data_IF_982054146281
#
_entry.id   IF_982054146281
#
_cell.length_a   1.000
_cell.length_b   1.000
_cell.length_c   1.000
_cell.angle_alpha   90.00
_cell.angle_beta   90.00
_cell.angle_gamma   90.00
#
_symmetry.space_group_name_H-M   'P 1'
#
loop_
_entity.id
_entity.type
_entity.pdbx_description
1 polymer ?
#
# COMPACT_ATOMS: atom_id res chain seq x y z
N UNK A 1 -2.60 -13.89 2.88
CA UNK A 1 -1.89 -14.77 4.45
C UNK A 1 -0.81 -13.83 4.92
N UNK A 2 0.37 -13.32 4.06
CA UNK A 2 1.94 -12.84 4.55
C UNK A 2 1.68 -11.91 5.11
N UNK A 3 0.35 -10.95 4.43
CA UNK A 3 0.31 -9.47 5.28
C UNK A 3 -0.38 -9.42 6.52
N UNK A 4 -1.37 -10.81 6.67
CA UNK A 4 -2.31 -10.80 8.13
C UNK A 4 -1.12 -11.17 8.89
N UNK A 5 -0.57 -11.38 8.80
CA UNK A 5 0.88 -12.25 9.62
C UNK A 5 1.49 -10.96 9.49
N UNK A 6 2.20 -10.25 8.85
CA UNK A 6 3.01 -9.00 8.88
C UNK A 6 2.07 -8.33 10.03
N UNK A 7 1.17 -7.88 9.35
CA UNK A 7 -0.29 -6.53 10.48
C UNK A 7 0.17 -7.35 11.63
N UNK A 8 -0.32 -8.16 12.10
CA UNK A 8 -0.10 -9.28 12.87
C UNK A 8 1.06 -9.19 14.20
N UNK A 9 2.52 -9.05 13.58
CA UNK A 9 3.78 -8.77 13.98
C UNK A 9 3.91 -6.95 14.76
N UNK A 10 3.86 -6.75 13.82
CA UNK A 10 3.43 -4.90 13.61
C UNK A 10 2.89 -4.34 15.10
N UNK A 11 1.67 -5.34 15.09
CA UNK A 11 0.77 -4.77 16.30
C UNK A 11 1.31 -5.01 17.71
N UNK A 12 1.97 -6.78 17.71
CA UNK A 12 2.21 -7.21 18.65
C UNK A 12 3.90 -5.94 18.68
N UNK A 13 4.75 -6.07 18.25
CA UNK A 13 6.10 -5.68 18.30
C UNK A 13 5.23 -4.41 18.68
N UNK A 14 4.31 -3.33 18.33
CA UNK A 14 4.18 -1.82 18.68
C UNK A 14 3.46 -1.96 20.40
N UNK A 15 2.78 -2.97 20.90
CA UNK A 15 2.39 -3.22 22.12
C UNK A 15 4.00 -3.72 23.31
N UNK A 16 4.52 -4.18 22.51
CA UNK A 16 6.15 -4.57 23.17
C UNK A 16 6.99 -3.05 23.60
N UNK A 17 6.94 -2.72 22.37
CA UNK A 17 7.50 -1.07 22.48
C UNK A 17 6.75 -0.45 23.64
N UNK A 18 5.39 -0.29 23.66
CA UNK A 18 5.01 0.22 24.57
C UNK A 18 4.87 -0.34 26.03
N UNK A 19 4.99 -1.34 26.13
CA UNK A 19 5.47 -1.83 27.61
C UNK A 19 6.65 -1.26 27.81
N UNK A 20 7.59 -1.87 27.18
CA UNK A 20 9.26 -1.22 27.81
C UNK A 20 9.29 0.17 27.67
N UNK A 21 8.25 0.82 26.92
CA UNK A 21 8.43 2.48 27.11
C UNK A 21 7.97 2.82 28.53
N UNK A 22 7.07 2.70 28.94
CA UNK A 22 6.41 2.40 29.93
C UNK A 22 6.60 1.96 31.31
N UNK A 23 7.80 1.26 31.05
CA UNK A 23 8.74 0.28 32.25
C UNK A 23 9.56 1.20 32.70
N UNK A 24 10.39 2.13 31.46
CA UNK A 24 11.39 2.83 31.87
C UNK A 24 10.90 4.18 32.16
N UNK A 25 9.35 5.02 31.72
CA UNK A 25 8.83 5.55 32.38
C UNK A 25 8.56 5.41 34.09
N UNK A 26 7.93 4.44 34.22
CA UNK A 26 7.98 4.36 36.04
C UNK A 26 9.37 4.35 36.25
N UNK A 27 10.06 4.05 35.71
CA UNK A 27 11.65 3.75 36.84
C UNK A 27 11.73 5.37 36.88
N UNK A 28 12.39 6.13 35.70
CA UNK A 28 12.79 7.17 35.85
C UNK A 28 11.28 8.64 36.68
N UNK A 29 10.19 8.13 36.72
CA UNK A 29 9.25 8.86 38.05
C UNK A 29 9.73 8.42 38.93
N UNK A 30 10.64 9.12 40.03
CA UNK A 30 10.81 9.41 41.24
C UNK A 30 9.40 9.86 42.23
N UNK A 31 9.45 8.99 43.05
CA UNK A 31 8.46 8.88 44.26
C UNK A 31 8.08 10.45 45.07
N UNK A 32 7.35 10.82 44.96
CA UNK A 32 7.23 12.49 45.64
C UNK A 32 7.64 12.37 47.65
N UNK A 33 7.98 11.80 47.52
CA UNK A 33 8.50 11.94 49.41
C UNK A 33 9.34 10.93 49.41
N UNK A 34 10.29 11.41 49.81
CA UNK A 34 11.20 10.97 50.96
C UNK A 34 12.34 9.08 50.66
N UNK A 35 13.29 9.63 50.26
CA UNK A 35 14.44 8.64 50.91
C UNK A 35 14.32 7.10 50.51
N UNK A 36 13.53 6.76 50.90
CA UNK A 36 13.31 5.19 50.65
C UNK A 36 13.82 4.19 49.27
N UNK A 37 14.79 3.30 50.27
CA UNK A 37 15.39 2.20 49.27
C UNK A 37 14.52 1.75 48.17
N UNK A 38 14.59 1.28 47.14
CA UNK A 38 13.68 0.34 46.62
C UNK A 38 13.13 -0.91 47.13
N UNK A 39 12.12 -0.78 48.45
CA UNK A 39 11.77 -1.96 48.24
C UNK A 39 10.16 -2.15 47.68
N UNK A 40 9.94 -3.64 47.74
CA UNK A 40 8.91 -4.31 46.89
C UNK A 40 7.23 -3.40 47.11
N UNK A 41 7.26 -3.04 48.30
CA UNK A 41 6.22 -1.96 48.45
C UNK A 41 5.84 -0.81 47.67
N UNK A 42 6.96 0.01 47.08
CA UNK A 42 7.39 1.16 46.16
C UNK A 42 6.78 1.05 45.15
N UNK A 43 7.31 -0.37 44.73
CA UNK A 43 7.36 -1.05 43.21
C UNK A 43 5.55 -1.36 43.12
N UNK A 44 4.97 -1.40 44.15
CA UNK A 44 3.74 -2.40 44.07
C UNK A 44 2.58 -0.85 43.58
N UNK A 45 2.70 -0.28 44.08
CA UNK A 45 2.25 1.54 44.60
C UNK A 45 2.36 2.39 42.94
N UNK A 46 4.12 1.97 42.34
CA UNK A 46 4.01 2.57 41.31
C UNK A 46 3.57 1.95 40.53
N UNK A 47 3.37 0.33 40.70
CA UNK A 47 3.08 -0.14 39.52
C UNK A 47 0.95 -0.02 39.37
N UNK A 48 0.45 0.19 40.61
CA UNK A 48 -0.11 0.61 40.27
C UNK A 48 -1.30 2.19 39.98
N UNK A 49 -0.11 3.33 40.31
CA UNK A 49 -0.35 4.12 39.60
C UNK A 49 -0.25 4.57 38.64
N UNK A 50 0.78 3.73 37.88
CA UNK A 50 1.04 3.73 36.42
C UNK A 50 -0.09 2.77 35.49
N UNK A 51 -0.96 1.91 36.39
CA UNK A 51 -2.11 1.66 35.71
C UNK A 51 -3.34 1.91 35.71
N UNK A 52 -3.40 3.48 35.35
CA UNK A 52 -4.88 4.26 35.56
C UNK A 52 -5.45 3.67 34.09
N UNK A 53 -6.56 4.68 34.18
CA UNK A 53 -7.73 4.14 33.28
C UNK A 53 -7.50 5.51 31.98
N UNK A 54 -6.32 6.51 32.51
CA UNK A 54 -5.75 7.17 31.69
C UNK A 54 -4.68 6.50 30.38
N UNK A 55 -4.09 5.83 31.39
CA UNK A 55 -3.05 4.79 30.64
C UNK A 55 -3.67 4.15 30.06
N UNK A 56 -4.53 3.13 30.01
CA UNK A 56 -5.80 2.46 29.19
C UNK A 56 -6.62 3.06 27.89
N UNK A 57 -7.05 4.42 28.07
CA UNK A 57 -7.46 4.98 27.09
C UNK A 57 -6.40 5.38 25.72
N UNK A 58 -5.21 6.08 26.67
CA UNK A 58 -4.01 6.53 25.56
C UNK A 58 -3.19 5.38 25.12
N UNK A 59 -3.00 4.53 25.04
CA UNK A 59 -2.78 2.97 24.78
C UNK A 59 -3.56 2.94 23.56
N UNK A 60 -5.24 2.93 24.10
CA UNK A 60 -6.19 2.08 22.95
C UNK A 60 -6.23 3.55 21.67
N UNK A 61 -6.05 4.16 22.48
CA UNK A 61 -6.27 5.96 21.83
C UNK A 61 -4.99 5.46 20.30
N UNK A 62 -3.62 5.61 20.89
CA UNK A 62 -2.39 5.26 20.00
C UNK A 62 -2.63 3.68 19.11
N UNK A 63 -3.05 2.94 19.59
CA UNK A 63 -3.32 1.72 18.77
C UNK A 63 -4.22 1.62 17.81
N UNK A 64 -5.15 2.30 18.44
CA UNK A 64 -6.44 2.81 16.62
C UNK A 64 -5.14 3.20 15.90
N UNK A 65 -5.00 4.17 15.99
CA UNK A 65 -4.07 5.42 14.92
C UNK A 65 -3.21 4.28 14.41
N UNK A 66 -2.61 3.59 15.34
CA UNK A 66 -1.42 2.58 14.43
C UNK A 66 -2.60 1.95 13.20
N UNK A 67 -2.95 1.19 13.88
CA UNK A 67 -4.21 0.29 13.38
C UNK A 67 -4.60 1.08 11.72
N UNK A 68 -4.93 1.90 11.55
CA UNK A 68 -5.93 2.35 10.84
C UNK A 68 -4.54 3.41 9.93
N UNK A 69 -3.58 3.39 10.27
CA UNK A 69 -2.52 3.79 9.19
C UNK A 69 -2.21 2.51 8.73
N UNK A 70 -1.74 1.70 9.08
CA UNK A 70 -1.12 0.40 8.79
C UNK A 70 -2.17 -0.05 7.73
N UNK A 71 -3.47 -0.05 7.70
CA UNK A 71 -4.42 -0.37 7.35
C UNK A 71 -5.06 0.84 6.03
N UNK A 72 -4.60 1.83 6.22
CA UNK A 72 -4.50 2.66 4.96
C UNK A 72 -3.38 2.41 3.88
N UNK A 73 -2.29 1.76 4.68
CA UNK A 73 -0.76 1.93 3.88
C UNK A 73 -1.20 0.02 2.87
N UNK A 74 -1.69 -0.51 3.55
CA UNK A 74 -1.89 -1.47 3.52
C UNK A 74 -3.10 -1.81 1.94
N UNK A 75 -4.47 -0.97 2.07
CA UNK A 75 -4.80 -0.68 0.83
C UNK A 75 -4.50 -0.20 -0.52
N UNK A 76 -3.57 1.10 0.11
CA UNK A 76 -2.91 1.73 -0.51
C UNK A 76 -1.49 0.72 -1.53
N UNK A 77 -1.20 -0.06 -1.02
CA UNK A 77 -0.27 -0.75 -1.69
C UNK A 77 -1.25 -1.88 -2.71
N UNK A 78 -1.95 -2.54 -2.02
CA UNK A 78 -2.86 -3.20 -2.86
C UNK A 78 -3.31 -2.86 -4.06
N UNK A 79 -4.05 -1.97 -3.89
CA UNK A 79 -4.62 -1.22 -4.84
C UNK A 79 -4.40 0.03 -5.66
N UNK A 80 -3.39 0.46 -5.53
CA UNK A 80 -2.36 1.49 -6.32
C UNK A 80 -3.27 3.03 -5.63
N UNK A 81 -2.82 4.46 -5.51
CA UNK A 81 -3.25 5.42 -5.39
C UNK A 81 -4.21 5.80 -5.79
N UNK A 82 -4.59 5.29 -7.51
CA UNK A 82 -5.55 6.17 -7.73
C UNK A 82 -6.71 5.33 -8.22
N UNK A 83 -6.61 3.77 -7.88
CA UNK A 83 -8.12 2.97 -7.70
C UNK A 83 -8.66 3.52 -6.37
N UNK A 84 -7.65 3.35 -5.20
CA UNK A 84 -8.69 3.45 -4.00
C UNK A 84 -9.52 4.68 -4.00
N UNK A 85 -9.17 6.11 -4.33
CA UNK A 85 -10.16 6.39 -4.36
C UNK A 85 -11.35 6.46 -4.68
N UNK A 86 -11.74 5.89 -6.50
CA UNK A 86 -12.28 5.38 -7.14
C UNK A 86 -13.28 4.21 -6.53
N UNK A 87 -12.72 3.35 -5.83
CA UNK A 87 -13.30 2.31 -5.05
C UNK A 87 -13.91 2.98 -3.37
N UNK A 88 -14.05 3.97 -2.83
CA UNK A 88 -13.96 4.69 -1.71
C UNK A 88 -15.13 5.49 -2.50
N UNK A 89 -15.29 5.97 -3.30
CA UNK A 89 -16.11 6.74 -3.68
C UNK A 89 -17.82 6.10 -4.52
N UNK A 90 -17.05 4.99 -4.38
CA UNK A 90 -18.05 3.67 -4.84
C UNK A 90 -18.38 3.74 -6.05
N UNK A 91 -17.65 4.51 -6.83
CA UNK A 91 -17.35 4.44 -8.43
C UNK A 91 -17.50 2.69 -8.99
N UNK A 92 -17.19 1.81 -8.47
CA UNK A 92 -17.32 0.77 -8.87
C UNK A 92 -17.61 -0.50 -8.39
N UNK A 93 -19.04 0.12 -7.42
CA UNK A 93 -20.14 -0.42 -6.85
C UNK A 93 -20.92 -1.23 -7.50
N UNK A 94 -21.51 0.02 -8.70
CA UNK A 94 -22.20 -0.52 -9.83
C UNK A 94 -21.89 -0.59 -11.21
N UNK A 95 -22.76 -1.60 -12.34
CA UNK A 95 -21.81 -1.84 -13.43
C UNK A 95 -22.32 -0.26 -14.24
N UNK A 96 -21.72 0.39 -14.65
CA UNK A 96 -22.23 1.44 -16.06
C UNK A 96 -21.51 1.25 -17.11
N UNK A 97 -22.29 1.75 -18.24
CA UNK A 97 -22.06 0.98 -19.50
C UNK A 97 -21.40 2.23 -19.93
N UNK A 98 -19.76 1.86 -19.99
CA UNK A 98 -18.94 3.00 -20.67
C UNK A 98 -19.00 2.35 -21.97
N UNK A 99 -18.56 3.28 -23.27
CA UNK A 99 -18.24 3.07 -24.59
C UNK A 99 -16.55 3.44 -24.62
N UNK A 100 -15.89 2.54 -24.70
CA UNK A 100 -14.59 2.24 -24.92
C UNK A 100 -14.06 1.74 -25.90
N UNK A 101 -12.38 2.34 -26.10
CA UNK A 101 -11.96 1.69 -27.51
C UNK A 101 -10.96 0.48 -26.78
N UNK A 102 -10.26 -0.27 -26.87
CA UNK A 102 -9.60 -1.39 -26.82
C UNK A 102 -8.44 -1.74 -27.22
N UNK A 103 -7.16 -1.80 -27.24
CA UNK A 103 -6.26 -2.04 -27.80
C UNK A 103 -5.22 -3.08 -27.15
N UNK A 104 -4.96 -4.01 -27.75
CA UNK A 104 -4.11 -5.26 -27.63
C UNK A 104 -2.59 -4.40 -28.04
N UNK A 105 -1.33 -4.13 -27.22
CA UNK A 105 0.21 -4.51 -27.50
C UNK A 105 0.55 -5.88 -27.16
N UNK A 106 0.93 -6.76 -27.88
CA UNK A 106 1.69 -7.84 -27.81
C UNK A 106 3.57 -7.57 -28.29
N UNK A 107 4.46 -8.24 -27.59
CA UNK A 107 5.93 -8.48 -28.03
C UNK A 107 5.79 -9.69 -28.63
N UNK A 108 6.65 -9.18 -30.16
CA UNK A 108 6.77 -9.72 -31.08
C UNK A 108 7.97 -10.81 -30.39
N UNK A 109 7.72 -12.01 -31.14
CA UNK A 109 8.25 -13.14 -30.79
C UNK A 109 8.67 -13.55 -29.19
N UNK A 110 8.01 -13.03 -28.16
CA UNK A 110 8.16 -13.11 -26.39
C UNK A 110 9.18 -14.15 -26.33
N UNK A 111 8.48 -15.35 -26.63
CA UNK A 111 8.52 -16.52 -25.90
C UNK A 111 10.21 -16.82 -26.58
N UNK A 112 10.97 -16.78 -27.74
CA UNK A 112 12.01 -16.77 -28.28
C UNK A 112 12.93 -15.98 -27.40
N UNK A 113 12.64 -14.93 -27.00
CA UNK A 113 13.18 -13.97 -26.26
C UNK A 113 13.40 -14.64 -24.92
N UNK A 114 12.15 -14.53 -24.29
CA UNK A 114 12.33 -15.44 -23.14
C UNK A 114 13.41 -16.44 -22.60
N UNK A 115 13.49 -17.23 -23.48
CA UNK A 115 13.87 -18.58 -23.52
C UNK A 115 15.76 -18.20 -23.67
N UNK A 116 16.17 -17.10 -24.52
CA UNK A 116 17.37 -16.40 -24.37
C UNK A 116 17.84 -15.78 -23.39
N UNK A 117 16.52 -15.41 -22.80
CA UNK A 117 17.27 -14.22 -21.91
C UNK A 117 17.05 -14.69 -20.56
N UNK A 118 16.43 -15.76 -20.40
CA UNK A 118 16.40 -16.43 -18.73
C UNK A 118 14.95 -15.62 -18.05
N UNK A 119 14.36 -16.03 -17.45
CA UNK A 119 13.76 -15.89 -16.30
C UNK A 119 13.62 -14.11 -15.77
N UNK A 120 14.95 -13.79 -15.17
CA UNK A 120 15.04 -12.71 -14.03
C UNK A 120 15.01 -11.30 -15.28
N UNK A 121 16.39 -11.93 -16.40
CA UNK A 121 16.53 -10.85 -17.30
C UNK A 121 15.11 -10.51 -18.19
N UNK A 122 14.18 -11.30 -18.73
CA UNK A 122 12.85 -11.12 -19.42
C UNK A 122 12.18 -10.17 -18.41
N UNK A 123 12.38 -11.09 -17.40
CA UNK A 123 11.43 -9.81 -16.92
C UNK A 123 11.84 -8.60 -16.64
N UNK A 124 12.89 -7.85 -16.48
CA UNK A 124 13.46 -6.95 -16.61
C UNK A 124 13.43 -6.01 -17.72
N UNK A 125 13.58 -6.60 -19.01
CA UNK A 125 13.25 -6.50 -20.52
C UNK A 125 11.60 -6.02 -20.59
N UNK A 126 10.73 -6.92 -20.20
CA UNK A 126 9.68 -6.29 -19.73
C UNK A 126 9.10 -4.95 -19.41
N UNK A 127 9.62 -4.87 -18.18
CA UNK A 127 9.34 -3.60 -17.45
C UNK A 127 10.18 -2.37 -18.55
N UNK A 128 11.19 -2.47 -18.92
CA UNK A 128 11.49 -1.21 -19.40
C UNK A 128 10.61 -1.19 -20.83
N UNK A 129 10.08 -2.44 -21.72
CA UNK A 129 9.38 -2.04 -22.81
C UNK A 129 8.40 -1.45 -22.22
N UNK A 130 7.80 -1.97 -21.28
CA UNK A 130 6.27 -1.16 -20.53
C UNK A 130 6.50 0.02 -20.26
N UNK A 131 7.65 0.53 -19.63
CA UNK A 131 8.12 1.69 -19.51
C UNK A 131 8.26 3.02 -20.36
N UNK A 132 9.09 2.23 -21.88
CA UNK A 132 8.33 3.07 -23.14
C UNK A 132 7.56 3.37 -23.58
N UNK A 133 6.65 2.33 -23.58
CA UNK A 133 5.52 2.43 -24.00
C UNK A 133 4.29 3.72 -23.15
N UNK A 134 4.68 3.16 -21.66
CA UNK A 134 3.67 4.25 -20.55
C UNK A 134 3.47 5.81 -21.48
N UNK A 135 4.38 6.60 -21.24
CA UNK A 135 4.34 7.58 -21.62
C UNK A 135 3.95 7.95 -22.97
N UNK A 136 3.57 7.47 -23.98
CA UNK A 136 2.83 7.32 -25.57
C UNK A 136 1.75 7.46 -25.33
N UNK A 137 1.21 6.30 -24.20
CA UNK A 137 -0.24 5.79 -23.75
C UNK A 137 -0.80 6.98 -23.01
N UNK A 138 -0.39 7.30 -21.75
CA UNK A 138 -0.78 8.38 -20.88
C UNK A 138 -0.59 9.60 -21.98
N UNK A 139 -0.22 10.48 -22.78
CA UNK A 139 -0.14 11.59 -23.46
C UNK A 139 -1.77 11.12 -24.54
N UNK A 140 -1.77 10.03 -24.94
CA UNK A 140 -3.04 9.93 -25.64
C UNK A 140 -4.67 9.40 -24.80
N UNK A 141 -4.24 10.08 -23.21
CA UNK A 141 -5.34 10.18 -22.11
C UNK A 141 -5.60 8.16 -22.33
N UNK A 142 -4.94 7.53 -22.73
CA UNK A 142 -5.07 5.84 -22.67
C UNK A 142 -4.72 5.18 -21.17
N UNK A 143 -5.84 4.88 -20.95
CA UNK A 143 -5.79 4.23 -19.31
C UNK A 143 -5.23 2.28 -19.87
N UNK A 144 -3.95 2.49 -18.93
CA UNK A 144 -3.87 0.77 -18.63
C UNK A 144 -4.57 -0.45 -17.98
N UNK A 145 -5.51 -1.19 -18.91
CA UNK A 145 -6.12 -1.65 -18.32
C UNK A 145 -5.85 -3.08 -17.52
N UNK A 146 -5.37 -3.72 -17.79
CA UNK A 146 -4.64 -4.93 -17.32
C UNK A 146 -2.75 -5.47 -17.60
N UNK A 147 -2.44 -5.97 -17.67
CA UNK A 147 -1.10 -6.54 -18.08
C UNK A 147 -0.81 -7.52 -18.10
N UNK A 148 -1.27 -8.75 -19.23
CA UNK A 148 -1.14 -9.88 -19.51
C UNK A 148 -0.31 -10.60 -20.13
N UNK A 149 0.77 -11.00 -19.03
CA UNK A 149 1.96 -11.49 -19.64
C UNK A 149 3.31 -10.50 -20.21
N UNK A 150 3.21 -10.52 -21.24
CA UNK A 150 3.79 -9.88 -22.57
C UNK A 150 2.72 -8.68 -22.77
N UNK A 151 1.38 -8.90 -23.05
CA UNK A 151 0.64 -8.10 -23.75
C UNK A 151 0.29 -7.02 -22.55
N UNK A 152 -0.13 -5.82 -23.35
CA UNK A 152 -1.30 -4.84 -22.41
C UNK A 152 -1.70 -4.74 -23.04
N UNK A 153 -2.84 -3.82 -22.35
CA UNK A 153 -4.26 -3.79 -22.76
C UNK A 153 -4.54 -2.66 -22.09
N UNK A 154 -4.76 -1.71 -23.19
CA UNK A 154 -5.15 -0.64 -23.28
C UNK A 154 -6.59 -0.19 -23.57
N UNK A 155 -7.37 1.10 -22.95
CA UNK A 155 -7.99 1.37 -22.89
C UNK A 155 -8.64 3.02 -22.82
N UNK A 156 -9.51 3.50 -23.80
CA UNK A 156 -9.93 5.08 -23.87
C UNK A 156 -11.49 4.83 -23.80
N UNK A 157 -11.64 6.23 -22.85
CA UNK A 157 -13.21 6.51 -23.01
C UNK A 157 -13.36 7.17 -24.16
N UNK A 158 -14.76 6.74 -25.07
CA UNK A 158 -14.75 7.46 -25.88
C UNK A 158 -15.23 8.61 -25.92
N UNK A 159 -14.64 9.91 -26.14
CA UNK A 159 -15.03 11.01 -26.16
C UNK A 159 -14.67 11.85 -27.98
N UNK A 160 -15.37 12.62 -28.45
CA UNK A 160 -15.19 13.07 -29.66
C UNK A 160 -13.45 13.43 -30.14
N UNK A 161 -13.40 13.06 -31.09
CA UNK A 161 -12.15 13.62 -31.08
C UNK A 161 -10.59 12.85 -31.09
N UNK A 162 -10.76 11.54 -29.90
CA UNK A 162 -9.67 10.73 -29.35
C UNK A 162 -9.44 9.74 -30.34
N UNK A 163 -10.20 9.49 -31.39
CA UNK A 163 -10.03 8.19 -32.43
C UNK A 163 -8.96 9.12 -33.15
N UNK A 164 -8.51 9.67 -34.04
CA UNK A 164 -7.46 10.41 -35.12
C UNK A 164 -6.34 10.29 -34.23
N UNK A 165 -6.21 10.83 -33.57
CA UNK A 165 -5.06 10.52 -32.59
C UNK A 165 -4.62 9.39 -32.03
N UNK A 166 -5.76 8.80 -31.71
CA UNK A 166 -4.85 7.04 -31.17
C UNK A 166 -4.67 6.48 -32.31
N UNK A 167 -4.58 6.63 -33.66
CA UNK A 167 -5.21 5.94 -35.03
C UNK A 167 -3.94 6.52 -35.30
N UNK A 168 -3.26 7.68 -35.33
CA UNK A 168 -1.98 8.52 -35.48
C UNK A 168 -1.04 7.93 -34.77
N UNK A 169 -1.56 8.06 -33.49
CA UNK A 169 -0.15 7.36 -32.54
C UNK A 169 0.12 5.94 -32.71
N UNK A 170 -0.58 5.24 -33.02
CA UNK A 170 -0.66 3.69 -33.40
C UNK A 170 0.55 3.06 -34.50
N UNK A 171 -0.20 3.92 -35.87
CA UNK A 171 0.54 3.90 -37.05
C UNK A 171 2.02 4.76 -36.99
N UNK A 172 2.41 5.48 -35.74
CA UNK A 172 3.66 6.26 -36.07
C UNK A 172 4.80 4.96 -35.41
N UNK A 173 5.16 3.86 -36.00
CA UNK A 173 6.42 3.20 -36.18
C UNK A 173 6.07 2.03 -36.88
#
# INVERSE_FOLDING_TARGET
>A
MAYFKAMFFIMLFYSLMFSVLFSLEQLMNKPSNTNQTMDVEVLALKFKEGFNLVFLTNYIYWLVITFLTILFLFIRDKFGPIPFVNFLKGKYLRPKREERIFMFMDLKSSTAIAERLGEERYFNFLNDTFSIATPGILVTQGEIYQYVGDEIVISWLINNGLIEQIVSAAIMK
#
